data_IF_319673106928
#
_entry.id   IF_319673106928
#
_cell.length_a   1.000
_cell.length_b   1.000
_cell.length_c   1.000
_cell.angle_alpha   90.00
_cell.angle_beta   90.00
_cell.angle_gamma   90.00
#
_symmetry.space_group_name_H-M   'P 1'
#
loop_
_entity.id
_entity.type
_entity.pdbx_description
1 polymer ?
#
# COMPACT_ATOMS: atom_id res chain seq x y z
N UNK A 1 30.53 7.57 -12.54
CA UNK A 1 30.62 6.09 -11.82
C UNK A 1 29.15 6.16 -10.61
N UNK A 2 28.57 4.91 -10.87
CA UNK A 2 27.35 4.46 -10.36
C UNK A 2 27.54 5.41 -8.30
N UNK A 3 28.99 5.86 -7.75
CA UNK A 3 28.77 6.19 -7.01
C UNK A 3 28.76 7.94 -7.05
N UNK A 4 28.96 8.54 -7.64
CA UNK A 4 28.84 9.65 -8.21
C UNK A 4 27.14 9.83 -8.29
N UNK A 5 26.40 9.03 -8.71
CA UNK A 5 24.99 9.26 -9.14
C UNK A 5 23.97 8.32 -7.62
N UNK A 6 24.85 8.04 -6.88
CA UNK A 6 23.98 7.60 -5.64
C UNK A 6 23.87 9.11 -4.53
N UNK A 7 25.19 9.28 -4.57
CA UNK A 7 25.57 10.96 -3.79
C UNK A 7 24.56 11.68 -4.41
N UNK A 8 24.59 11.77 -5.67
CA UNK A 8 23.55 13.14 -6.24
C UNK A 8 21.66 12.73 -5.83
N UNK A 9 21.42 11.29 -5.52
CA UNK A 9 20.38 11.07 -5.45
C UNK A 9 20.11 11.25 -4.11
N UNK A 10 21.10 11.26 -2.58
CA UNK A 10 20.85 11.17 -1.41
C UNK A 10 20.63 12.71 -1.02
N UNK A 11 21.95 13.83 -1.73
CA UNK A 11 21.69 14.80 -1.65
C UNK A 11 20.17 15.40 -1.56
N UNK A 12 19.63 15.03 -2.98
CA UNK A 12 18.50 15.93 -3.50
C UNK A 12 17.08 15.33 -2.20
N UNK A 13 17.82 13.96 -1.66
CA UNK A 13 16.47 13.13 -0.63
C UNK A 13 16.42 14.07 0.58
N UNK A 14 17.80 14.51 1.24
CA UNK A 14 18.23 14.87 1.68
C UNK A 14 17.58 16.66 1.88
N UNK A 15 17.62 17.45 0.93
CA UNK A 15 17.06 18.70 0.27
C UNK A 15 15.34 18.62 0.57
N UNK A 16 15.01 17.59 -0.06
CA UNK A 16 13.66 17.05 -0.09
C UNK A 16 13.01 17.54 1.41
N UNK A 17 13.81 16.18 1.92
CA UNK A 17 13.27 16.54 3.57
C UNK A 17 13.41 17.64 4.49
N UNK A 18 14.64 18.47 4.20
CA UNK A 18 14.40 19.89 4.68
C UNK A 18 13.96 20.59 4.43
N UNK A 19 12.63 20.89 3.35
CA UNK A 19 11.80 21.61 2.67
C UNK A 19 10.59 20.87 3.27
N UNK A 20 10.29 19.81 3.53
CA UNK A 20 9.36 19.43 4.18
C UNK A 20 8.71 19.59 5.32
N UNK A 21 9.45 19.95 6.11
CA UNK A 21 10.13 19.87 7.74
C UNK A 21 9.56 18.82 8.22
N UNK A 22 9.41 17.79 8.00
CA UNK A 22 9.03 16.69 8.24
C UNK A 22 10.52 15.60 8.24
N UNK A 23 10.30 14.44 8.46
CA UNK A 23 11.12 12.85 8.31
C UNK A 23 10.45 12.68 6.52
N UNK A 24 11.63 12.34 6.41
CA UNK A 24 11.53 11.08 4.57
C UNK A 24 12.26 9.99 5.27
N UNK A 25 11.77 8.62 4.48
CA UNK A 25 12.16 7.76 4.10
C UNK A 25 12.23 6.98 2.95
N UNK A 26 13.16 6.57 2.14
CA UNK A 26 13.15 6.17 1.14
C UNK A 26 13.79 4.46 0.71
N UNK A 27 13.62 3.94 0.08
CA UNK A 27 14.34 2.94 -0.50
C UNK A 27 13.90 2.57 -1.99
N UNK A 28 14.79 2.81 -2.67
CA UNK A 28 15.10 2.60 -4.57
C UNK A 28 15.72 0.87 -4.24
N UNK A 29 15.04 0.06 -5.35
CA UNK A 29 15.16 -1.42 -5.63
C UNK A 29 15.69 -1.48 -6.68
N UNK A 30 16.40 -1.78 -7.38
CA UNK A 30 16.46 -2.52 -8.87
C UNK A 30 16.43 -3.39 -8.68
N UNK A 31 15.25 -3.89 -9.16
CA UNK A 31 14.84 -5.67 -9.19
C UNK A 31 15.77 -6.49 -10.37
N UNK A 32 16.15 -5.93 -11.29
CA UNK A 32 17.09 -6.68 -11.82
C UNK A 32 18.73 -7.10 -11.85
N UNK A 33 19.40 -6.52 -10.94
CA UNK A 33 20.30 -6.52 -10.02
C UNK A 33 21.10 -6.56 -8.74
N UNK A 34 19.10 -6.18 -7.42
CA UNK A 34 19.17 -5.85 -6.28
C UNK A 34 20.14 -4.95 -5.68
N UNK A 35 20.87 -4.19 -6.93
CA UNK A 35 21.08 -2.82 -5.78
C UNK A 35 20.44 -1.84 -5.75
N UNK A 36 20.79 -0.65 -4.30
CA UNK A 36 19.66 -0.15 -3.83
C UNK A 36 20.21 1.55 -3.34
N UNK A 37 19.66 2.12 -3.54
CA UNK A 37 19.84 3.28 -2.84
C UNK A 37 18.99 3.76 -1.59
N UNK A 38 19.55 3.78 -0.67
CA UNK A 38 18.71 3.91 0.75
C UNK A 38 18.94 5.51 1.52
N UNK A 39 17.79 5.72 2.26
CA UNK A 39 17.53 6.87 2.79
C UNK A 39 16.80 6.57 4.05
N UNK A 40 17.29 6.61 5.38
CA UNK A 40 16.39 6.11 6.40
C UNK A 40 15.65 5.12 6.11
N UNK A 41 16.22 3.84 5.67
CA UNK A 41 15.34 3.23 5.37
C UNK A 41 14.99 1.99 6.44
N UNK A 42 16.35 1.98 7.52
CA UNK A 42 15.57 1.59 8.79
C UNK A 42 15.02 2.05 9.96
N UNK A 43 14.29 3.18 9.98
CA UNK A 43 13.69 4.03 10.54
C UNK A 43 11.85 3.90 10.30
N UNK A 44 11.33 3.83 11.54
CA UNK A 44 10.13 3.21 11.67
C UNK A 44 9.20 4.82 10.61
N UNK A 45 8.31 4.32 10.52
CA UNK A 45 7.15 5.30 9.33
C UNK A 45 5.65 4.77 9.83
N UNK A 46 4.78 5.51 9.70
CA UNK A 46 3.39 4.99 9.73
C UNK A 46 2.75 4.36 8.02
N UNK A 47 2.84 3.02 8.29
CA UNK A 47 2.13 2.75 6.98
C UNK A 47 0.64 3.48 6.19
N UNK A 48 -0.15 3.79 7.34
CA UNK A 48 -1.39 4.76 6.87
C UNK A 48 -2.01 3.42 6.01
N UNK A 49 -2.74 4.08 4.82
CA UNK A 49 -3.50 2.99 3.34
C UNK A 49 -1.96 1.98 3.02
N UNK A 50 -1.15 2.12 3.04
CA UNK A 50 0.11 1.64 1.90
C UNK A 50 -0.60 -0.36 2.82
N UNK A 51 -0.67 -0.06 4.06
CA UNK A 51 -0.69 -1.59 4.84
C UNK A 51 -1.64 -2.37 3.76
N UNK A 52 -2.86 -1.39 2.49
CA UNK A 52 -3.96 -2.51 2.37
C UNK A 52 -2.94 -3.60 1.39
N UNK A 53 -1.97 -3.11 0.61
CA UNK A 53 -1.08 -4.00 -0.21
C UNK A 53 -0.76 -5.40 0.60
N UNK A 54 -0.57 -5.52 1.83
CA UNK A 54 -0.09 -6.34 2.72
C UNK A 54 -1.55 -7.23 2.74
N UNK A 55 -3.05 -6.49 3.16
CA UNK A 55 -3.77 -7.29 3.76
C UNK A 55 -4.50 -8.17 2.07
N UNK A 56 -4.49 -7.01 1.01
CA UNK A 56 -5.34 -7.64 -0.45
C UNK A 56 -4.60 -8.89 -0.73
N UNK A 57 -2.50 -9.02 -0.28
CA UNK A 57 -1.69 -9.91 -0.75
C UNK A 57 -1.97 -10.89 0.17
N UNK A 58 -2.05 -10.85 1.62
CA UNK A 58 -2.60 -12.02 2.25
C UNK A 58 -4.09 -12.76 1.85
N UNK A 59 -5.00 -12.17 1.67
CA UNK A 59 -6.30 -12.49 0.59
C UNK A 59 -5.94 -13.12 -0.38
N UNK A 60 -4.84 -12.95 -1.08
CA UNK A 60 -4.72 -13.50 -2.85
C UNK A 60 -3.96 -15.18 -2.06
N UNK A 61 -2.88 -15.28 -1.04
CA UNK A 61 -2.12 -16.36 -0.87
C UNK A 61 -3.50 -17.07 0.18
N UNK A 62 -4.37 -16.73 0.85
CA UNK A 62 -5.50 -18.01 1.53
C UNK A 62 -6.37 -17.88 0.14
N UNK A 63 -6.64 -17.61 -1.06
CA UNK A 63 -7.35 -17.70 -2.36
C UNK A 63 -6.54 -19.15 -2.95
N UNK A 64 -5.26 -19.40 -2.47
CA UNK A 64 -4.24 -20.56 -3.30
C UNK A 64 -4.65 -22.03 -2.50
N UNK A 65 -5.22 -21.99 -1.68
CA UNK A 65 -5.82 -22.92 -0.62
C UNK A 65 -7.20 -23.31 -0.73
N UNK A 66 -7.95 -21.75 -1.24
CA UNK A 66 -9.20 -21.56 -1.21
C UNK A 66 -10.02 -21.13 -2.14
N UNK A 67 -10.52 -21.70 -3.43
CA UNK A 67 -10.72 -21.76 -4.87
C UNK A 67 -11.64 -20.56 -4.64
N UNK A 68 -12.68 -20.67 -3.79
CA UNK A 68 -13.71 -19.99 -3.41
C UNK A 68 -14.10 -18.53 -2.70
N UNK A 69 -12.67 -18.14 -2.40
CA UNK A 69 -12.75 -17.49 -1.36
C UNK A 69 -12.94 -15.98 -2.08
N UNK A 70 -12.48 -15.61 -2.97
CA UNK A 70 -12.45 -14.17 -4.31
C UNK A 70 -13.46 -14.08 -4.01
N UNK A 71 -14.52 -15.22 -4.14
CA UNK A 71 -16.36 -15.10 -4.70
C UNK A 71 -17.02 -14.93 -3.46
N UNK A 72 -16.23 -14.97 -2.13
CA UNK A 72 -17.58 -15.05 -1.05
C UNK A 72 -17.95 -13.71 -0.56
N UNK A 73 -18.96 -13.48 -0.58
CA UNK A 73 -19.75 -12.40 -0.39
C UNK A 73 -19.52 -11.94 1.13
N UNK A 74 -19.78 -10.60 1.39
CA UNK A 74 -19.80 -9.51 2.70
C UNK A 74 -20.84 -8.94 2.47
N UNK A 75 -21.91 -9.34 3.46
CA UNK A 75 -22.65 -7.95 3.19
C UNK A 75 -22.36 -6.94 4.04
N UNK A 76 -22.74 -5.82 3.23
CA UNK A 76 -22.19 -4.54 3.55
C UNK A 76 -23.19 -3.32 4.52
N UNK A 77 -23.14 -3.46 6.01
CA UNK A 77 -23.60 -2.60 6.51
C UNK A 77 -23.17 -1.49 6.15
N UNK A 78 -24.59 -0.33 6.95
CA UNK A 78 -24.75 1.02 7.35
C UNK A 78 -23.27 0.88 8.29
N UNK A 79 -23.25 0.11 9.14
CA UNK A 79 -22.47 0.50 10.05
C UNK A 79 -21.12 -0.13 10.03
N UNK A 80 -21.11 -0.58 9.40
CA UNK A 80 -19.48 -0.80 8.50
C UNK A 80 -18.63 0.11 8.03
N UNK A 81 -19.37 1.09 7.71
CA UNK A 81 -18.82 2.60 6.92
C UNK A 81 -18.07 3.68 8.22
N UNK A 82 -16.92 3.85 7.47
CA UNK A 82 -15.75 5.04 8.36
C UNK A 82 -16.04 5.74 7.43
N UNK A 83 -15.01 7.06 7.87
CA UNK A 83 -15.00 8.14 6.98
C UNK A 83 -15.09 8.39 5.31
N UNK A 84 -14.22 7.38 5.05
CA UNK A 84 -14.45 7.09 3.54
C UNK A 84 -14.17 6.14 2.78
N UNK A 85 -15.39 5.77 2.08
CA UNK A 85 -15.93 5.10 1.67
C UNK A 85 -16.53 4.37 -0.18
N UNK A 86 -15.37 5.63 -0.80
CA UNK A 86 -16.24 5.51 -2.05
C UNK A 86 -16.90 4.72 -2.91
N UNK A 87 -16.25 3.28 -2.64
CA UNK A 87 -16.89 2.00 -3.74
C UNK A 87 -17.88 1.63 -2.68
N UNK A 88 -17.97 0.77 -1.06
CA UNK A 88 -18.45 -0.03 -0.23
C UNK A 88 -19.78 0.92 0.31
N UNK A 89 -19.68 2.15 -0.17
CA UNK A 89 -21.05 3.05 0.52
C UNK A 89 -21.88 2.86 -0.48
N UNK A 90 -21.71 2.84 -1.97
CA UNK A 90 -22.55 2.27 -3.14
C UNK A 90 -23.45 0.81 -3.17
N UNK A 91 -22.76 -0.23 -2.11
CA UNK A 91 -23.82 -1.00 -2.01
C UNK A 91 -23.62 -1.49 -0.46
N UNK A 92 -24.21 -0.52 0.43
CA UNK A 92 -24.76 -0.74 1.52
C UNK A 92 -26.57 -1.38 1.53
N UNK A 93 -26.55 -2.31 2.41
CA UNK A 93 -27.80 -3.34 2.10
C UNK A 93 -27.43 -4.09 1.25
N UNK A 94 -26.69 -4.35 0.22
CA UNK A 94 -26.07 -5.49 -0.47
C UNK A 94 -24.82 -6.42 -0.40
N UNK A 95 -24.06 -6.98 -1.02
CA UNK A 95 -22.96 -7.37 -0.79
C UNK A 95 -21.88 -6.83 -1.48
N UNK A 96 -20.49 -6.79 -1.17
CA UNK A 96 -19.66 -7.30 -2.25
C UNK A 96 -18.71 -8.58 -2.16
N UNK A 97 -18.08 -8.62 -3.12
CA UNK A 97 -17.11 -9.93 -2.84
C UNK A 97 -16.16 -9.95 -2.48
N UNK A 98 -15.24 -10.84 -1.55
CA UNK A 98 -13.58 -10.44 -0.89
C UNK A 98 -13.02 -10.11 -2.32
N UNK A 99 -13.01 -10.39 -3.62
CA UNK A 99 -11.98 -9.19 -4.66
C UNK A 99 -12.75 -8.17 -4.79
N UNK A 100 -13.80 -8.09 -4.57
CA UNK A 100 -14.55 -6.48 -5.31
C UNK A 100 -13.95 -5.46 -3.83
N UNK A 101 -14.16 -6.04 -2.97
CA UNK A 101 -13.07 -5.48 -1.82
C UNK A 101 -11.82 -5.47 -1.13
N UNK A 102 -11.24 -6.16 -1.81
CA UNK A 102 -9.82 -6.02 -2.09
C UNK A 102 -9.33 -4.81 -3.06
N UNK A 103 -10.06 -4.87 -4.50
CA UNK A 103 -9.67 -4.05 -5.34
C UNK A 103 -9.90 -2.14 -4.91
N UNK A 104 -11.30 -2.15 -4.66
CA UNK A 104 -11.67 -1.22 -3.60
C UNK A 104 -10.76 -0.64 -2.86
N UNK A 105 -10.09 -1.48 -1.87
CA UNK A 105 -9.27 -1.29 -0.79
C UNK A 105 -8.04 -0.46 -1.51
N UNK A 106 -7.74 -0.94 -2.86
CA UNK A 106 -6.29 -0.61 -3.32
C UNK A 106 -6.53 0.33 -4.49
N UNK A 107 -7.49 0.60 -5.07
CA UNK A 107 -7.89 1.34 -6.25
C UNK A 107 -8.26 2.49 -5.57
N UNK A 108 -9.24 2.85 -4.56
CA UNK A 108 -9.84 3.70 -4.16
C UNK A 108 -9.72 4.24 -2.51
N UNK A 109 -8.65 3.70 -1.94
CA UNK A 109 -8.51 4.48 -0.62
C UNK A 109 -7.27 5.39 -0.08
#
# INVERSE_FOLDING_TARGET
>A
PLYAQTADVQQKLAELERQSGGRLGVALINTADNSQILYRADERFAMCSTSKVMAAAAVLKKSESEPNLLNQRVEIKKSDLVNYNPIAEKHVNGTMSLAELSAAALQYS
#
